data_IF_596799446335
#
_entry.id   IF_596799446335
#
_cell.length_a   1.000
_cell.length_b   1.000
_cell.length_c   1.000
_cell.angle_alpha   90.00
_cell.angle_beta   90.00
_cell.angle_gamma   90.00
#
_symmetry.space_group_name_H-M   'P 1'
#
loop_
_entity.id
_entity.type
_entity.pdbx_description
1 polymer ?
#
# COMPACT_ATOMS: atom_id res chain seq x y z
N UNK A 1 -32.83 -35.99 25.71
CA UNK A 1 -31.74 -36.12 25.58
C UNK A 1 -31.13 -36.83 23.90
N UNK A 2 -31.76 -36.80 23.09
CA UNK A 2 -31.78 -37.30 21.81
C UNK A 2 -31.00 -35.87 20.36
N UNK A 3 -31.73 -34.69 20.61
CA UNK A 3 -31.48 -33.57 20.10
C UNK A 3 -30.10 -33.20 19.98
N UNK A 4 -29.02 -33.35 20.73
CA UNK A 4 -27.81 -32.80 20.88
C UNK A 4 -27.09 -33.48 20.52
N UNK A 5 -26.96 -34.79 19.67
CA UNK A 5 -26.29 -35.92 19.30
C UNK A 5 -26.25 -35.36 17.81
N UNK A 6 -27.36 -35.30 17.19
CA UNK A 6 -27.43 -35.37 15.92
C UNK A 6 -26.31 -33.50 15.39
N UNK A 7 -26.62 -33.02 16.33
CA UNK A 7 -26.25 -31.18 15.44
C UNK A 7 -24.56 -31.42 15.72
N UNK A 8 -23.78 -32.37 16.58
CA UNK A 8 -22.51 -32.67 16.49
C UNK A 8 -22.37 -33.50 15.23
N UNK A 9 -22.87 -34.66 14.87
CA UNK A 9 -22.40 -35.32 13.77
C UNK A 9 -22.94 -34.48 12.59
N UNK A 10 -23.80 -33.32 12.73
CA UNK A 10 -23.76 -32.20 11.16
C UNK A 10 -22.59 -31.34 11.42
N UNK A 11 -21.96 -30.72 12.73
CA UNK A 11 -20.77 -30.00 12.61
C UNK A 11 -19.91 -30.49 12.03
N UNK A 12 -19.64 -32.39 12.71
CA UNK A 12 -18.01 -32.90 12.35
C UNK A 12 -18.25 -33.39 10.77
N UNK A 13 -19.07 -33.49 10.25
CA UNK A 13 -19.23 -33.54 8.65
C UNK A 13 -18.98 -32.20 7.96
N UNK A 14 -19.70 -31.36 8.17
CA UNK A 14 -19.43 -30.02 7.56
C UNK A 14 -17.58 -29.74 7.96
N UNK A 15 -16.65 -29.99 9.27
CA UNK A 15 -15.35 -30.26 8.99
C UNK A 15 -14.56 -30.75 8.13
N UNK A 16 -15.00 -32.09 8.27
CA UNK A 16 -14.56 -33.02 7.57
C UNK A 16 -14.40 -32.31 6.10
N UNK A 17 -15.49 -32.33 5.21
CA UNK A 17 -15.86 -31.53 4.58
C UNK A 17 -14.94 -30.52 3.75
N UNK A 18 -14.77 -29.54 5.08
CA UNK A 18 -13.93 -28.43 4.71
C UNK A 18 -12.56 -28.75 4.66
N UNK A 19 -11.97 -29.91 5.77
CA UNK A 19 -11.00 -30.05 5.72
C UNK A 19 -10.31 -30.82 4.55
N UNK A 20 -11.24 -31.14 3.45
CA UNK A 20 -10.76 -32.46 2.45
C UNK A 20 -11.12 -31.49 1.45
N UNK A 21 -11.65 -30.06 1.17
CA UNK A 21 -11.33 -29.10 0.28
C UNK A 21 -10.46 -28.14 0.48
N UNK A 22 -9.77 -28.11 1.72
CA UNK A 22 -8.63 -27.77 1.94
C UNK A 22 -7.41 -28.45 1.98
N UNK A 23 -7.72 -29.70 1.79
CA UNK A 23 -6.09 -30.62 1.34
C UNK A 23 -6.32 -31.00 -0.20
N UNK A 24 -7.31 -30.79 -0.97
CA UNK A 24 -7.30 -30.71 -2.72
C UNK A 24 -6.99 -28.89 -3.01
N UNK A 25 -7.38 -27.93 -2.47
CA UNK A 25 -6.42 -27.02 -2.40
C UNK A 25 -5.15 -27.01 -2.79
N UNK A 26 -4.26 -27.42 -1.51
CA UNK A 26 -3.01 -27.52 -1.38
C UNK A 26 -2.29 -27.90 -2.14
N UNK A 27 -2.36 -29.14 -2.83
CA UNK A 27 -2.44 -29.94 -3.54
C UNK A 27 -2.36 -29.61 -4.95
N UNK A 28 -3.63 -28.30 -5.58
CA UNK A 28 -3.16 -27.90 -6.74
C UNK A 28 -2.44 -26.55 -6.68
N UNK A 29 -2.09 -25.90 -5.43
CA UNK A 29 -1.36 -24.99 -5.35
C UNK A 29 0.15 -25.57 -5.49
N UNK A 30 0.54 -26.78 -4.72
CA UNK A 30 2.09 -27.53 -5.11
C UNK A 30 1.94 -27.99 -6.50
N UNK A 31 1.27 -28.35 -6.73
CA UNK A 31 1.30 -28.88 -8.60
C UNK A 31 1.40 -26.94 -9.27
N UNK A 32 1.09 -26.51 -9.16
CA UNK A 32 1.19 -25.05 -9.82
C UNK A 32 2.09 -24.60 -9.48
N UNK A 33 3.22 -24.60 -7.90
CA UNK A 33 3.88 -24.04 -7.63
C UNK A 33 5.10 -24.69 -8.67
N UNK A 34 5.38 -26.27 -8.76
CA UNK A 34 6.08 -27.58 -9.37
C UNK A 34 6.06 -26.97 -10.47
N UNK A 35 5.33 -26.37 -12.02
CA UNK A 35 4.80 -26.17 -13.28
C UNK A 35 5.55 -25.16 -13.18
N UNK A 36 5.37 -23.65 -12.54
CA UNK A 36 5.80 -22.74 -12.18
C UNK A 36 7.65 -22.75 -12.30
N UNK A 37 8.13 -23.65 -11.32
CA UNK A 37 9.79 -23.92 -11.18
C UNK A 37 10.17 -24.20 -12.63
N UNK A 38 9.16 -25.40 -13.22
CA UNK A 38 9.83 -26.37 -14.06
C UNK A 38 9.61 -24.73 -15.65
N UNK A 39 8.91 -24.56 -15.81
CA UNK A 39 8.95 -22.73 -16.43
C UNK A 39 9.66 -22.09 -16.60
N UNK A 40 10.89 -21.67 -15.27
CA UNK A 40 11.38 -21.11 -14.72
C UNK A 40 13.06 -21.92 -15.38
N UNK A 41 13.40 -22.74 -15.02
CA UNK A 41 14.26 -23.75 -15.16
C UNK A 41 14.71 -23.98 -16.54
N UNK A 42 13.36 -24.29 -17.39
CA UNK A 42 13.72 -24.52 -18.86
C UNK A 42 14.42 -22.98 -19.65
N UNK A 43 14.49 -21.78 -19.75
CA UNK A 43 14.74 -20.81 -19.57
C UNK A 43 16.37 -20.33 -19.42
N UNK A 44 17.35 -21.18 -18.89
CA UNK A 44 18.51 -20.85 -18.29
C UNK A 44 19.27 -22.41 -18.45
N UNK A 45 19.83 -22.41 -20.66
CA UNK A 45 20.97 -22.59 -20.18
C UNK A 45 21.62 -22.07 -21.38
N UNK A 46 23.18 -21.34 -21.07
CA UNK A 46 23.66 -20.49 -21.28
C UNK A 46 23.46 -20.54 -22.75
N UNK A 47 24.13 -18.97 -23.55
CA UNK A 47 25.58 -19.28 -24.37
C UNK A 47 25.60 -17.97 -24.53
N UNK A 48 27.39 -17.25 -24.90
CA UNK A 48 27.79 -16.26 -25.00
C UNK A 48 28.31 -15.77 -26.48
N UNK A 49 28.24 -14.45 -26.67
CA UNK A 49 28.73 -13.84 -27.85
C UNK A 49 28.01 -13.72 -29.08
N UNK A 50 27.83 -12.68 -29.42
CA UNK A 50 26.93 -11.60 -30.36
C UNK A 50 27.35 -12.00 -31.95
N UNK A 51 25.99 -12.96 -32.52
CA UNK A 51 26.35 -13.19 -33.92
C UNK A 51 24.89 -12.48 -34.54
N UNK A 52 25.35 -11.23 -35.58
CA UNK A 52 24.62 -10.25 -36.53
C UNK A 52 23.71 -11.45 -37.24
N UNK A 53 22.46 -10.99 -37.47
CA UNK A 53 21.55 -11.81 -38.77
C UNK A 53 20.35 -11.43 -38.03
N UNK A 54 20.04 -11.04 -39.67
CA UNK A 54 18.93 -10.32 -39.70
C UNK A 54 17.40 -9.96 -38.79
N UNK A 55 17.28 -8.67 -38.70
CA UNK A 55 16.00 -8.46 -38.32
C UNK A 55 14.73 -8.45 -38.80
N UNK A 56 13.95 -9.57 -37.75
CA UNK A 56 12.59 -9.36 -38.03
C UNK A 56 11.96 -9.21 -37.60
N UNK A 57 11.33 -7.58 -37.79
CA UNK A 57 10.42 -7.00 -37.18
C UNK A 57 9.19 -7.04 -36.76
N UNK A 58 9.63 -7.20 -35.32
CA UNK A 58 8.29 -7.61 -34.69
C UNK A 58 8.76 -6.51 -33.54
N UNK A 59 7.97 -5.04 -33.85
CA UNK A 59 7.23 -4.16 -33.42
C UNK A 59 6.58 -4.20 -32.19
N UNK A 60 6.99 -4.79 -31.10
CA UNK A 60 6.67 -4.92 -29.93
C UNK A 60 7.03 -3.66 -29.32
N UNK A 61 6.01 -2.77 -29.37
CA UNK A 61 6.10 -1.43 -28.37
C UNK A 61 6.00 -1.74 -27.39
N UNK A 62 7.68 -1.58 -26.97
CA UNK A 62 8.27 -1.73 -25.80
C UNK A 62 8.04 -0.04 -24.95
N UNK A 63 7.30 -0.18 -23.99
CA UNK A 63 6.61 0.55 -23.07
C UNK A 63 7.69 1.58 -22.88
N UNK A 64 7.84 2.62 -23.31
CA UNK A 64 9.34 3.57 -22.95
C UNK A 64 9.10 3.94 -21.50
N UNK A 65 10.12 3.18 -20.57
CA UNK A 65 10.24 4.09 -18.96
C UNK A 65 10.01 5.57 -19.14
N UNK A 66 9.15 5.84 -18.20
CA UNK A 66 9.77 7.55 -17.84
C UNK A 66 11.16 8.05 -17.24
N UNK A 67 11.57 8.90 -17.55
CA UNK A 67 12.80 9.16 -17.13
C UNK A 67 12.71 9.85 -15.99
N UNK A 68 13.66 9.35 -15.24
CA UNK A 68 13.78 10.10 -13.87
C UNK A 68 14.25 11.51 -14.25
N UNK A 69 13.01 12.80 -13.51
CA UNK A 69 13.57 13.72 -13.57
C UNK A 69 14.00 14.60 -12.29
N UNK A 70 14.99 14.91 -11.91
CA UNK A 70 16.07 15.63 -10.87
C UNK A 70 15.04 17.32 -11.08
N UNK A 71 14.83 17.50 -9.95
CA UNK A 71 14.68 19.04 -9.95
C UNK A 71 15.56 19.42 -9.42
N UNK A 72 16.14 20.56 -9.66
CA UNK A 72 16.97 21.66 -9.42
C UNK A 72 16.30 22.54 -8.22
N UNK A 73 16.98 22.44 -6.91
CA UNK A 73 16.40 23.15 -5.55
C UNK A 73 17.06 24.68 -5.45
N UNK A 74 16.87 25.29 -5.71
CA UNK A 74 17.34 27.09 -5.50
C UNK A 74 16.85 28.05 -4.34
N UNK A 75 17.84 27.91 -3.32
CA UNK A 75 19.20 28.10 -3.18
C UNK A 75 20.01 26.39 -3.40
N UNK A 76 21.00 26.84 -3.80
CA UNK A 76 22.17 25.32 -3.62
C UNK A 76 22.51 24.92 -2.35
N UNK A 77 22.14 24.35 -1.32
CA UNK A 77 22.29 24.43 -0.06
C UNK A 77 23.91 23.75 -0.41
N UNK A 78 24.94 24.50 0.18
CA UNK A 78 26.61 24.13 -0.08
C UNK A 78 26.91 22.77 0.86
N UNK A 79 27.48 21.95 0.09
CA UNK A 79 28.00 20.95 0.61
C UNK A 79 28.80 19.95 1.93
N UNK A 80 29.06 21.68 2.52
CA UNK A 80 29.66 22.33 3.58
C UNK A 80 28.78 22.77 4.94
N UNK A 81 27.42 22.71 4.83
CA UNK A 81 26.34 22.94 5.90
C UNK A 81 26.23 21.97 6.47
N UNK A 82 26.39 22.25 7.90
CA UNK A 82 26.37 20.94 8.50
C UNK A 82 24.91 20.03 8.53
N UNK A 83 24.37 20.54 7.96
CA UNK A 83 22.69 20.06 7.79
C UNK A 83 22.96 19.02 6.87
N UNK A 84 24.11 19.36 5.75
CA UNK A 84 23.89 18.08 4.97
C UNK A 84 23.96 16.85 4.90
N UNK A 85 25.11 17.12 6.56
CA UNK A 85 25.25 15.24 7.38
C UNK A 85 24.21 14.60 7.71
N UNK A 86 22.97 15.56 8.03
CA UNK A 86 22.29 15.19 9.04
C UNK A 86 20.70 15.10 8.03
N UNK A 87 20.98 14.76 6.31
CA UNK A 87 20.05 14.98 5.65
C UNK A 87 19.71 13.35 5.50
N UNK A 88 18.47 13.43 5.22
CA UNK A 88 18.06 11.75 5.47
C UNK A 88 17.44 11.44 3.36
N UNK A 89 17.84 10.07 2.89
CA UNK A 89 17.15 10.36 1.69
C UNK A 89 15.87 9.47 1.91
N UNK A 90 14.70 10.10 1.61
CA UNK A 90 13.34 9.66 1.80
C UNK A 90 12.76 9.12 0.47
N UNK A 91 11.51 8.05 0.40
CA UNK A 91 10.90 7.84 -0.58
C UNK A 91 9.73 8.22 -0.10
N UNK A 92 8.59 9.18 -1.04
CA UNK A 92 7.47 9.36 -0.63
C UNK A 92 6.71 8.88 -2.42
N UNK A 93 5.53 8.01 -1.56
CA UNK A 93 4.54 6.97 -2.62
C UNK A 93 3.20 8.14 -2.68
N UNK A 94 2.10 8.02 -3.61
CA UNK A 94 1.10 8.34 -3.65
C UNK A 94 1.03 9.81 -3.79
N UNK A 95 2.11 10.52 -4.47
CA UNK A 95 2.29 11.84 -4.98
C UNK A 95 1.45 12.02 -6.05
N UNK A 96 -0.15 12.67 -6.45
CA UNK A 96 -0.68 12.73 -7.32
C UNK A 96 -0.02 13.44 -8.63
N UNK A 97 -0.17 12.41 -9.32
CA UNK A 97 0.48 12.86 -10.74
C UNK A 97 0.23 14.13 -11.32
N UNK A 98 -0.59 14.36 -11.00
CA UNK A 98 -1.08 15.88 -11.25
C UNK A 98 -0.26 17.73 -11.05
N UNK A 99 0.38 17.07 -9.86
CA UNK A 99 1.10 17.96 -8.76
C UNK A 99 2.06 18.41 -10.18
N UNK A 100 2.35 19.36 -10.21
CA UNK A 100 3.83 20.32 -10.83
C UNK A 100 4.85 19.82 -9.81
N UNK A 101 5.91 20.05 -10.39
CA UNK A 101 7.39 20.19 -9.80
C UNK A 101 7.51 21.29 -9.23
N UNK A 102 6.68 22.37 -8.92
CA UNK A 102 7.16 23.96 -8.36
C UNK A 102 6.00 23.19 -7.35
N UNK A 103 4.83 22.34 -6.89
CA UNK A 103 3.54 22.51 -6.18
C UNK A 103 4.50 21.22 -5.28
N UNK A 104 5.07 20.19 -5.65
CA UNK A 104 5.91 18.76 -5.36
C UNK A 104 7.18 19.23 -4.24
N UNK A 105 7.64 20.91 -4.66
CA UNK A 105 8.87 21.72 -3.76
C UNK A 105 8.24 21.82 -2.64
N UNK A 106 7.12 23.22 -3.07
CA UNK A 106 6.77 23.31 -1.95
C UNK A 106 6.07 22.91 -1.34
N UNK A 107 5.45 21.41 -1.09
CA UNK A 107 5.21 20.74 -0.41
C UNK A 107 5.99 20.20 0.57
N UNK A 108 6.92 19.72 0.17
CA UNK A 108 8.20 19.57 0.36
C UNK A 108 9.07 20.41 1.20
N UNK A 109 8.86 21.67 0.89
CA UNK A 109 9.45 22.69 2.46
C UNK A 109 8.67 23.03 3.39
N UNK A 110 7.38 22.58 3.55
CA UNK A 110 6.72 22.65 4.85
C UNK A 110 7.15 21.17 5.65
N UNK A 111 7.89 20.22 4.75
CA UNK A 111 7.81 19.37 5.58
C UNK A 111 9.80 19.47 6.28
N UNK A 112 10.29 20.14 5.61
CA UNK A 112 11.58 20.68 5.84
C UNK A 112 12.27 21.21 4.56
N UNK A 113 14.19 21.51 5.19
CA UNK A 113 14.89 21.53 3.93
C UNK A 113 15.65 20.75 3.15
N UNK A 114 14.62 21.39 1.74
CA UNK A 114 15.19 20.01 0.39
C UNK A 114 16.36 20.01 -0.04
N UNK A 115 17.41 19.07 -0.13
CA UNK A 115 18.40 19.15 -0.67
C UNK A 115 18.10 18.92 -2.67
N UNK A 116 17.43 18.11 -2.57
CA UNK A 116 17.39 17.50 -4.16
C UNK A 116 15.95 16.50 -3.73
N UNK A 117 15.90 16.93 -5.09
CA UNK A 117 14.14 16.09 -5.19
C UNK A 117 14.46 14.92 -6.76
N UNK A 118 14.01 13.63 -6.68
CA UNK A 118 14.46 13.00 -8.14
C UNK A 118 12.70 12.37 -7.91
N UNK A 119 12.12 12.54 -9.20
CA UNK A 119 10.36 12.26 -9.61
C UNK A 119 10.44 11.03 -10.78
N UNK A 120 9.30 10.10 -10.03
CA UNK A 120 9.04 9.13 -10.66
C UNK A 120 7.65 8.71 -11.50
N UNK A 121 7.45 8.88 -12.42
CA UNK A 121 5.88 9.01 -12.60
C UNK A 121 5.36 7.61 -12.61
N UNK A 122 4.31 7.24 -12.28
CA UNK A 122 3.74 5.71 -11.98
C UNK A 122 1.90 5.66 -12.11
N UNK A 123 1.43 5.26 -13.77
CA UNK A 123 0.49 5.74 -13.72
C UNK A 123 -0.33 6.76 -13.01
N UNK A 124 -1.04 6.53 -12.39
CA UNK A 124 -2.01 7.85 -11.57
C UNK A 124 -1.15 8.43 -10.80
N UNK A 125 0.11 7.91 -10.02
CA UNK A 125 0.42 8.66 -9.09
C UNK A 125 2.07 9.03 -9.67
N UNK A 126 3.02 9.43 -8.57
CA UNK A 126 4.71 9.80 -8.89
C UNK A 126 5.05 9.24 -7.46
N UNK A 127 6.24 8.50 -7.47
CA UNK A 127 6.95 8.24 -6.43
C UNK A 127 7.94 9.90 -6.66
N UNK A 128 8.53 9.83 -5.07
CA UNK A 128 9.42 11.23 -5.26
C UNK A 128 10.72 10.78 -4.28
N UNK A 129 11.69 10.40 -4.48
CA UNK A 129 12.99 10.41 -3.86
C UNK A 129 13.66 12.01 -3.70
N UNK A 130 13.62 11.98 -2.53
CA UNK A 130 14.18 13.40 -1.84
C UNK A 130 14.90 13.00 -0.93
N UNK A 131 16.29 13.80 -0.77
CA UNK A 131 17.55 14.06 0.23
C UNK A 131 16.37 15.25 1.13
N UNK A 132 16.10 15.38 2.23
CA UNK A 132 16.03 16.38 3.10
C UNK A 132 16.07 16.22 4.33
N UNK A 133 16.57 17.48 5.06
CA UNK A 133 16.68 17.87 6.80
C UNK A 133 15.18 17.74 6.92
N UNK A 134 14.77 17.14 8.00
CA UNK A 134 13.15 16.58 8.34
C UNK A 134 13.34 17.79 9.69
N UNK A 135 12.17 18.73 9.52
CA UNK A 135 11.84 19.27 10.89
C UNK A 135 11.80 18.38 12.07
N UNK A 136 12.08 19.36 13.50
CA UNK A 136 11.63 18.50 14.89
C UNK A 136 10.24 17.48 15.03
N UNK A 137 9.70 18.12 14.10
CA UNK A 137 7.57 17.46 14.67
C UNK A 137 7.57 16.16 13.29
N UNK A 138 8.45 16.30 12.19
CA UNK A 138 8.25 15.48 11.23
C UNK A 138 9.62 13.81 11.74
N UNK A 139 10.88 14.97 12.15
CA UNK A 139 11.99 13.76 12.42
C UNK A 139 10.74 12.97 13.74
N UNK A 140 10.37 13.35 14.65
CA UNK A 140 9.63 12.43 15.61
C UNK A 140 9.08 11.63 14.85
N UNK A 141 8.02 11.99 14.14
CA UNK A 141 7.07 11.05 12.96
C UNK A 141 8.00 10.01 12.51
N UNK A 142 8.82 10.03 11.80
CA UNK A 142 9.71 9.88 11.10
C UNK A 142 10.28 8.25 11.69
N UNK A 143 11.07 8.66 12.83
CA UNK A 143 11.88 8.18 13.84
C UNK A 143 10.61 7.06 14.83
N UNK A 144 9.56 7.32 14.83
CA UNK A 144 8.30 6.68 15.37
C UNK A 144 7.68 5.52 14.79
N UNK A 145 8.41 5.82 13.47
CA UNK A 145 7.84 4.84 12.08
C UNK A 145 6.14 5.14 11.63
N UNK A 146 5.85 5.91 11.86
CA UNK A 146 4.64 6.39 10.95
C UNK A 146 4.68 6.24 9.27
N UNK A 147 3.58 5.22 9.14
CA UNK A 147 3.34 5.34 7.60
C UNK A 147 3.24 6.03 6.35
N UNK A 148 2.87 7.16 6.93
CA UNK A 148 2.78 8.42 5.96
C UNK A 148 2.09 9.57 6.77
N UNK A 149 1.97 10.62 6.22
CA UNK A 149 1.83 12.27 6.27
C UNK A 149 0.93 12.54 5.77
N UNK A 150 0.51 13.82 6.16
CA UNK A 150 -1.05 14.39 5.39
C UNK A 150 -0.45 15.79 5.22
N UNK A 151 -0.33 16.21 3.59
CA UNK A 151 0.57 17.43 3.35
C UNK A 151 -0.71 18.33 2.34
N UNK A 152 -1.21 19.39 2.46
CA UNK A 152 -2.10 20.15 1.32
C UNK A 152 -3.14 19.59 1.36
N UNK A 153 -3.31 18.43 2.30
CA UNK A 153 -5.00 17.58 2.20
C UNK A 153 -4.66 16.39 1.78
N UNK A 154 -3.73 15.76 1.27
CA UNK A 154 -3.10 14.75 0.64
C UNK A 154 -2.28 13.73 1.50
N UNK A 155 -3.26 12.30 1.82
CA UNK A 155 -2.16 11.55 2.38
C UNK A 155 -1.18 10.40 1.30
N UNK A 156 0.02 11.16 2.02
CA UNK A 156 1.27 10.62 1.24
C UNK A 156 2.21 9.76 2.28
N UNK A 157 2.45 8.31 1.48
CA UNK A 157 3.09 7.53 2.38
C UNK A 157 4.65 7.81 2.35
N UNK A 158 5.61 7.71 3.35
CA UNK A 158 7.10 7.69 3.21
C UNK A 158 7.62 6.86 3.58
N UNK A 159 9.04 6.71 3.21
CA UNK A 159 9.50 5.30 3.85
C UNK A 159 11.37 5.91 3.79
N UNK A 160 12.01 5.25 4.58
CA UNK A 160 13.36 5.12 4.62
C UNK A 160 14.14 5.04 3.29
N UNK A 161 15.33 5.30 2.39
CA UNK A 161 15.37 5.10 1.11
C UNK A 161 16.61 3.75 1.37
N UNK A 162 17.16 3.77 2.52
CA UNK A 162 18.01 2.73 3.11
C UNK A 162 16.90 0.96 3.22
N UNK A 163 15.77 1.03 3.15
CA UNK A 163 14.69 0.33 2.86
C UNK A 163 14.77 -0.48 1.39
N UNK A 164 14.39 -1.49 1.20
CA UNK A 164 14.67 -2.05 -0.01
C UNK A 164 13.27 -2.13 -0.51
N UNK A 165 13.45 -2.83 -1.41
CA UNK A 165 11.45 -3.10 -2.21
C UNK A 165 10.96 -3.85 -1.30
N UNK A 166 11.92 -5.06 -1.01
CA UNK A 166 10.99 -5.99 -0.06
C UNK A 166 10.79 -5.68 1.67
N UNK A 167 11.85 -4.87 2.35
CA UNK A 167 11.42 -4.44 3.27
C UNK A 167 10.39 -3.33 3.28
N UNK A 168 9.95 -2.57 1.80
CA UNK A 168 8.65 -1.54 1.92
C UNK A 168 7.21 -2.70 1.39
N UNK A 169 7.63 -3.73 1.03
CA UNK A 169 6.52 -4.33 0.85
C UNK A 169 6.06 -5.07 2.06
N UNK A 170 6.78 -5.27 3.06
CA UNK A 170 6.86 -6.08 4.53
C UNK A 170 5.94 -5.34 5.20
N UNK A 171 6.70 -3.82 4.81
CA UNK A 171 5.76 -3.01 5.86
C UNK A 171 4.10 -2.71 5.34
N UNK A 172 3.97 -2.67 4.08
CA UNK A 172 2.70 -2.21 3.40
C UNK A 172 1.75 -3.61 3.85
N UNK A 173 2.73 -4.87 4.29
CA UNK A 173 2.00 -6.15 4.16
C UNK A 173 0.57 -6.11 5.05
N UNK A 174 0.48 -5.18 6.06
CA UNK A 174 -0.65 -5.58 7.02
C UNK A 174 -1.72 -4.61 6.89
N UNK A 175 -2.33 -4.67 5.97
CA UNK A 175 -3.60 -4.50 5.27
C UNK A 175 -4.74 -4.24 5.38
N UNK A 176 -5.69 -4.00 5.80
CA UNK A 176 -7.06 -4.05 5.82
C UNK A 176 -7.96 -3.00 4.68
N UNK A 177 -8.99 -3.71 3.73
CA UNK A 177 -9.78 -2.97 2.68
C UNK A 177 -10.86 -3.30 3.16
N UNK A 178 -12.39 -2.37 2.63
CA UNK A 178 -13.04 -2.16 3.27
C UNK A 178 -13.64 -0.72 2.29
N UNK A 179 -15.27 -1.65 1.58
CA UNK A 179 -15.79 -0.77 0.64
C UNK A 179 -16.29 0.35 1.84
N UNK A 180 -16.49 1.77 1.36
CA UNK A 180 -16.92 2.72 1.75
C UNK A 180 -18.86 2.00 1.43
N UNK A 181 -19.62 2.40 2.67
CA UNK A 181 -20.43 3.09 2.61
C UNK A 181 -21.69 3.96 1.92
N UNK A 182 -23.16 3.60 1.14
CA UNK A 182 -23.11 4.76 0.78
C UNK A 182 -23.48 6.08 1.80
N UNK A 183 -23.78 6.01 2.55
CA UNK A 183 -23.94 7.22 3.65
C UNK A 183 -22.85 7.73 4.04
N UNK A 184 -20.70 6.85 3.85
CA UNK A 184 -20.12 7.60 3.90
C UNK A 184 -19.89 8.96 2.39
N UNK A 185 -20.33 7.59 1.84
CA UNK A 185 -19.81 8.48 0.18
C UNK A 185 -20.80 9.98 0.16
N UNK A 186 -21.89 10.29 0.44
CA UNK A 186 -22.61 10.81 0.87
C UNK A 186 -21.86 12.04 1.70
N UNK A 187 -21.62 11.72 3.09
CA UNK A 187 -21.03 12.33 3.47
C UNK A 187 -19.76 12.97 3.29
N UNK A 188 -18.44 12.24 2.08
CA UNK A 188 -17.51 12.73 1.82
C UNK A 188 -18.09 13.81 0.32
N UNK A 189 -19.27 13.38 -0.19
CA UNK A 189 -19.74 14.31 -1.13
C UNK A 189 -20.03 15.80 -0.48
N UNK A 190 -20.89 15.93 0.25
CA UNK A 190 -21.21 17.14 1.01
C UNK A 190 -20.56 17.64 1.52
N UNK A 191 -19.54 17.01 2.66
CA UNK A 191 -18.27 17.21 3.06
C UNK A 191 -16.61 17.64 2.21
N UNK A 192 -15.97 16.78 3.02
CA UNK A 192 -14.59 16.77 2.42
C UNK A 192 -13.90 15.02 2.27
N UNK A 193 -13.01 14.91 1.38
CA UNK A 193 -12.49 13.26 1.54
C UNK A 193 -11.72 13.52 2.82
N UNK A 194 -10.86 14.78 2.93
CA UNK A 194 -9.66 15.22 3.56
C UNK A 194 -10.60 15.21 5.25
N UNK A 195 -11.48 15.74 5.53
CA UNK A 195 -12.15 15.36 6.89
C UNK A 195 -12.07 14.54 7.18
N UNK A 196 -13.30 14.00 6.52
CA UNK A 196 -13.91 12.20 6.23
C UNK A 196 -12.83 11.55 6.60
N UNK A 197 -11.59 11.67 6.12
CA UNK A 197 -10.33 10.59 5.94
C UNK A 197 -9.99 10.96 7.48
N UNK A 198 -9.66 12.04 8.06
CA UNK A 198 -8.93 12.31 9.21
C UNK A 198 -9.69 12.00 10.34
N UNK A 199 -11.03 12.37 10.26
CA UNK A 199 -11.95 11.31 11.66
C UNK A 199 -11.81 10.02 11.64
N UNK A 200 -11.68 9.36 10.21
CA UNK A 200 -11.46 8.03 10.41
C UNK A 200 -10.53 7.38 10.80
N UNK A 201 -9.25 8.14 10.87
CA UNK A 201 -8.21 8.27 11.61
C UNK A 201 -8.01 7.94 12.53
N UNK A 202 -8.61 9.22 13.04
CA UNK A 202 -8.47 9.35 14.69
C UNK A 202 -9.46 8.55 15.45
N UNK A 203 -10.65 7.85 14.62
CA UNK A 203 -11.39 6.83 15.11
C UNK A 203 -10.68 5.63 15.38
N UNK A 204 -9.88 5.59 14.09
CA UNK A 204 -9.50 3.62 13.84
C UNK A 204 -8.24 3.50 14.43
N UNK A 205 -7.83 2.18 14.71
CA UNK A 205 -6.94 1.41 15.48
C UNK A 205 -5.99 1.31 14.41
N UNK A 206 -6.28 1.88 12.93
CA UNK A 206 -4.88 1.93 11.96
C UNK A 206 -3.61 2.91 12.29
N UNK A 207 -2.62 2.61 11.73
CA UNK A 207 -1.78 3.46 11.82
C UNK A 207 -1.96 4.87 10.76
N UNK A 208 -2.51 4.28 9.53
CA UNK A 208 -2.22 4.89 8.36
C UNK A 208 -3.65 4.15 7.96
N UNK A 209 -4.31 5.43 7.21
CA UNK A 209 -5.67 5.52 5.93
C UNK A 209 -5.52 6.10 4.81
N UNK A 210 -5.96 5.38 4.14
CA UNK A 210 -6.27 6.28 2.62
C UNK A 210 -7.30 5.31 1.97
N UNK A 211 -8.12 6.79 1.66
CA UNK A 211 -9.12 6.22 0.64
C UNK A 211 -8.75 6.07 -1.18
N UNK A 212 -9.23 5.13 -1.42
CA UNK A 212 -9.00 4.90 -3.46
C UNK A 212 -10.64 4.66 -3.86
N UNK A 213 -9.92 5.46 -4.73
CA UNK A 213 -11.39 4.82 -6.22
C UNK A 213 -10.92 3.83 -6.91
N UNK A 214 -11.52 2.57 -6.66
CA UNK A 214 -11.39 1.60 -7.63
C UNK A 214 -12.49 1.32 -8.84
N UNK A 215 -12.58 1.87 -10.09
CA UNK A 215 -13.41 1.76 -10.62
C UNK A 215 -14.65 2.65 -10.01
N UNK A 216 -15.34 2.22 -9.83
CA UNK A 216 -16.63 2.42 -9.46
C UNK A 216 -16.77 2.72 -7.78
N UNK A 217 -16.19 1.88 -7.06
CA UNK A 217 -16.80 1.53 -6.10
C UNK A 217 -15.01 2.69 -4.98
N UNK A 218 -15.33 3.17 -4.51
CA UNK A 218 -14.81 3.73 -3.00
C UNK A 218 -13.98 2.63 -2.06
N UNK A 219 -12.59 2.52 -1.70
CA UNK A 219 -12.09 1.80 -0.60
C UNK A 219 -11.42 2.81 0.78
N UNK A 220 -11.62 2.15 1.41
CA UNK A 220 -10.65 2.67 2.53
C UNK A 220 -9.31 1.43 2.44
N UNK A 221 -8.52 1.81 3.06
CA UNK A 221 -7.19 0.95 3.00
C UNK A 221 -6.87 1.62 4.26
N UNK A 222 -7.45 0.83 5.39
CA UNK A 222 -6.29 0.88 7.01
C UNK A 222 -5.00 0.00 6.75
N UNK A 223 -3.93 0.97 6.97
CA UNK A 223 -2.07 0.04 7.07
C UNK A 223 -2.18 -0.09 9.04
N UNK A 224 -1.37 -0.83 9.23
CA UNK A 224 -1.21 -1.45 10.28
C UNK A 224 0.58 -2.01 10.71
N UNK A 225 1.08 -2.09 11.64
CA UNK A 225 2.44 -1.94 12.46
C UNK A 225 2.40 -3.31 12.10
N UNK A 226 1.85 -4.08 12.71
CA UNK A 226 1.76 -6.05 12.83
C UNK A 226 0.60 -6.60 11.73
N UNK A 227 0.42 -8.08 12.11
CA UNK A 227 -0.77 -8.98 11.78
C UNK A 227 -1.39 -8.97 13.11
N UNK A 228 -0.87 -9.09 14.04
CA UNK A 228 -2.07 -8.70 15.74
C UNK A 228 -2.91 -7.93 15.34
N UNK A 229 -2.49 -6.58 15.45
CA UNK A 229 -3.51 -5.41 15.04
C UNK A 229 -4.52 -5.35 14.16
N UNK A 230 -3.92 -5.47 13.24
CA UNK A 230 -4.91 -6.09 11.77
C UNK A 230 -6.13 -7.02 11.90
N UNK A 231 -5.87 -8.37 12.57
CA UNK A 231 -6.60 -8.87 12.69
C UNK A 231 -7.36 -8.90 13.93
N UNK A 232 -7.12 -8.14 14.94
CA UNK A 232 -8.14 -7.31 16.00
C UNK A 232 -9.28 -6.71 15.13
N UNK A 233 -8.97 -5.81 14.90
CA UNK A 233 -9.86 -5.18 14.00
C UNK A 233 -10.09 -5.86 12.94
N UNK A 234 -10.41 -6.53 12.08
CA UNK A 234 -10.95 -6.99 11.35
C UNK A 234 -11.90 -8.09 12.13
N UNK A 235 -11.24 -8.84 12.68
CA UNK A 235 -12.37 -9.83 13.80
C UNK A 235 -13.36 -9.04 14.52
N UNK A 236 -13.06 -8.02 15.40
CA UNK A 236 -14.30 -6.91 16.07
C UNK A 236 -15.25 -6.47 15.10
N UNK A 237 -15.17 -6.33 13.51
CA UNK A 237 -16.08 -5.49 12.81
C UNK A 237 -16.72 -6.63 12.60
N UNK A 238 -15.92 -8.12 12.05
CA UNK A 238 -16.90 -9.17 11.41
C UNK A 238 -18.33 -9.57 12.87
N UNK A 239 -17.57 -9.16 14.29
CA UNK A 239 -18.36 -9.58 15.19
C UNK A 239 -19.92 -8.55 15.06
N UNK A 240 -19.27 -7.13 15.17
CA UNK A 240 -20.10 -6.28 15.42
C UNK A 240 -21.25 -6.31 13.61
N UNK A 241 -20.76 -6.77 13.24
CA UNK A 241 -21.83 -7.04 11.43
C UNK A 241 -22.33 -8.41 11.70
N UNK A 242 -21.70 -9.40 12.45
CA UNK A 242 -22.36 -10.45 13.04
C UNK A 242 -23.59 -10.45 13.39
N UNK A 243 -23.42 -9.68 14.54
CA UNK A 243 -24.59 -8.93 15.65
C UNK A 243 -25.77 -8.16 15.03
N UNK A 244 -25.45 -7.01 14.28
CA UNK A 244 -26.18 -6.49 13.47
C UNK A 244 -27.22 -7.12 12.66
N UNK A 245 -26.89 -8.30 11.91
CA UNK A 245 -27.65 -8.91 11.30
C UNK A 245 -28.51 -9.74 12.26
N UNK A 246 -28.36 -10.64 13.18
CA UNK A 246 -29.07 -11.23 14.17
C UNK A 246 -30.51 -10.55 15.06
N UNK A 247 -29.80 -8.95 15.06
CA UNK A 247 -30.94 -8.15 15.58
C UNK A 247 -32.10 -7.56 14.33
N UNK A 248 -31.73 -7.57 13.27
CA UNK A 248 -32.39 -7.47 12.12
C UNK A 248 -33.19 -8.34 11.91
N UNK A 249 -32.58 -9.87 12.36
CA UNK A 249 -34.02 -11.24 11.90
C UNK A 249 -34.67 -10.97 13.03
N UNK A 250 -33.84 -10.76 14.37
CA UNK A 250 -35.08 -11.07 15.19
C UNK A 250 -36.11 -9.87 15.76
N UNK A 251 -36.21 -9.14 15.01
CA UNK A 251 -37.13 -7.76 14.66
C UNK A 251 -38.27 -7.81 13.68
N UNK A 252 -38.22 -8.92 12.89
CA UNK A 252 -39.58 -9.19 12.21
C UNK A 252 -40.29 -10.53 12.66
#
# INVERSE_FOLDING_TARGET
MVRKGNEEKRKEQIISQKNEQIRKISQKIEKTSLELKKAKTGNNKNDAQPKKGKIGKRSGKIKKWKAIIEIPVLPEIPSDDPNFNDARDIFFYDIPKYWSEEEIRTNLMKIGKVVRIQTRGQFKYKTVKVKLVLNKNFEKTFKEGHFGICISKHFIRWYDAKIDLKGRQERDRWQAVRDLTNKEMDEIKTGSIYDFTKQLQQTSRSTFIKIIKITKNWKVIGYFKNQKEMEEVVHTRRYKLGMASQEQENNI
#
